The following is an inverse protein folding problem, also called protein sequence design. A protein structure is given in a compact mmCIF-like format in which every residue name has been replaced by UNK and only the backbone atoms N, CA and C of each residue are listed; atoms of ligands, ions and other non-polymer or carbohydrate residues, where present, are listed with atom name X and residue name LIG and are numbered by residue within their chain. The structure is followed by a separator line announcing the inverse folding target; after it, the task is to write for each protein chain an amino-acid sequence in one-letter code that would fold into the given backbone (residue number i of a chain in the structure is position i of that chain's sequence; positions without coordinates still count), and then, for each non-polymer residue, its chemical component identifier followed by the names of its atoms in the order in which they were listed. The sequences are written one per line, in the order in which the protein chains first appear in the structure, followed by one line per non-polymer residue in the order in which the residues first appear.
data_IF_117377473650
#
_entry.id   IF_117377473650
#
_cell.length_a   1.000
_cell.length_b   1.000
_cell.length_c   1.000
_cell.angle_alpha   90.00
_cell.angle_beta   90.00
_cell.angle_gamma   90.00
#
_symmetry.space_group_name_H-M   'P 1'
#
loop_
_entity.id
_entity.type
_entity.pdbx_description
1 polymer ?
#
# COMPACT_ATOMS: atom_id res chain seq x y z
N UNK A 1 -17.09 -4.17 23.64
CA UNK A 1 -17.50 -4.78 24.87
C UNK A 1 -16.10 -5.02 25.18
N UNK A 2 -15.88 -4.42 26.67
CA UNK A 2 -14.55 -4.53 27.21
C UNK A 2 -14.75 -5.65 28.49
N UNK A 3 -13.58 -6.44 28.54
CA UNK A 3 -13.35 -7.49 29.40
C UNK A 3 -14.36 -7.36 30.98
N UNK A 4 -14.37 -6.63 31.36
CA UNK A 4 -14.93 -6.53 32.82
C UNK A 4 -16.69 -6.50 32.10
N UNK A 5 -17.02 -5.66 31.50
CA UNK A 5 -18.66 -6.02 30.80
C UNK A 5 -19.10 -7.48 30.82
N UNK A 6 -17.88 -7.88 29.80
CA UNK A 6 -17.97 -9.50 29.69
C UNK A 6 -17.91 -10.42 30.64
N UNK A 7 -17.04 -10.39 31.41
CA UNK A 7 -17.29 -10.98 32.47
C UNK A 7 -18.20 -10.98 33.88
N UNK A 8 -19.11 -9.83 33.75
CA UNK A 8 -20.58 -9.75 34.41
C UNK A 8 -21.44 -10.01 33.63
N UNK A 9 -21.69 -11.24 32.31
CA UNK A 9 -22.42 -11.53 31.58
C UNK A 9 -22.44 -13.12 32.26
N UNK A 10 -21.12 -13.49 33.05
CA UNK A 10 -21.69 -14.87 33.10
C UNK A 10 -21.81 -15.32 34.62
N UNK A 11 -22.22 -16.20 34.87
CA UNK A 11 -22.73 -16.86 36.16
C UNK A 11 -21.67 -17.27 36.76
N UNK A 12 -21.83 -17.34 38.16
CA UNK A 12 -20.46 -18.06 39.10
C UNK A 12 -20.03 -19.35 38.78
N UNK A 13 -20.77 -20.13 38.31
CA UNK A 13 -19.93 -21.35 37.66
C UNK A 13 -18.90 -21.04 36.34
N UNK A 14 -19.45 -20.24 35.64
CA UNK A 14 -18.47 -20.13 34.11
C UNK A 14 -17.35 -19.47 34.84
N UNK A 15 -18.05 -18.48 35.76
CA UNK A 15 -16.76 -17.63 36.31
C UNK A 15 -15.62 -18.60 36.98
N UNK A 16 -16.25 -19.62 37.76
CA UNK A 16 -15.22 -20.80 38.46
C UNK A 16 -14.38 -21.73 37.60
N UNK A 17 -14.79 -21.97 35.94
CA UNK A 17 -14.27 -23.30 35.74
C UNK A 17 -13.25 -22.38 34.94
N UNK A 18 -13.31 -20.82 34.51
CA UNK A 18 -12.47 -19.96 34.19
C UNK A 18 -11.30 -19.48 35.25
N UNK A 19 -11.64 -19.92 36.11
CA UNK A 19 -10.51 -19.15 37.09
C UNK A 19 -9.44 -20.93 37.84
N UNK A 20 -10.08 -21.68 37.56
CA UNK A 20 -9.95 -23.08 37.69
C UNK A 20 -8.83 -22.96 36.42
N UNK A 21 -9.52 -22.88 34.90
CA UNK A 21 -8.63 -23.04 33.99
C UNK A 21 -7.18 -22.02 33.89
N UNK A 22 -7.43 -20.87 34.47
CA UNK A 22 -6.21 -19.90 34.73
C UNK A 22 -5.50 -20.59 35.98
N UNK A 23 -5.73 -21.54 36.93
CA UNK A 23 -4.85 -21.81 38.28
C UNK A 23 -4.99 -20.72 38.98
N UNK A 24 -6.06 -20.34 38.94
CA UNK A 24 -6.04 -19.28 40.16
C UNK A 24 -6.79 -19.66 41.50
N UNK A 25 -6.50 -19.37 42.68
CA UNK A 25 -6.51 -19.88 43.87
C UNK A 25 -8.60 -19.67 43.98
N UNK A 26 -8.80 -20.87 44.05
CA UNK A 26 -10.38 -20.77 44.28
C UNK A 26 -10.59 -21.17 45.39
N UNK A 27 -11.34 -20.18 46.29
CA UNK A 27 -11.47 -20.28 47.99
C UNK A 27 -12.69 -21.10 47.90
N UNK A 28 -13.40 -21.36 48.33
CA UNK A 28 -14.74 -22.65 49.14
C UNK A 28 -16.30 -21.35 48.89
N UNK A 29 -15.98 -20.31 49.36
CA UNK A 29 -16.74 -19.50 49.38
C UNK A 29 -16.36 -17.99 48.53
N UNK A 30 -15.77 -18.11 47.26
CA UNK A 30 -15.72 -17.09 46.82
C UNK A 30 -17.14 -16.40 45.60
N UNK A 31 -17.28 -15.40 45.88
CA UNK A 31 -18.27 -14.75 45.12
C UNK A 31 -17.95 -14.61 43.63
N UNK A 32 -18.86 -14.35 42.96
CA UNK A 32 -18.84 -14.21 41.61
C UNK A 32 -17.97 -12.57 41.44
N UNK A 33 -17.87 -11.30 42.21
CA UNK A 33 -17.04 -10.64 42.53
C UNK A 33 -15.80 -10.85 42.67
N UNK A 34 -15.48 -12.21 43.13
CA UNK A 34 -14.11 -12.36 43.33
C UNK A 34 -13.52 -12.69 42.24
N UNK A 35 -14.00 -13.81 41.19
CA UNK A 35 -13.94 -14.26 40.39
C UNK A 35 -13.49 -12.95 39.37
N UNK A 36 -14.24 -12.40 39.25
CA UNK A 36 -14.18 -11.56 38.12
C UNK A 36 -13.16 -10.59 38.26
N UNK A 37 -12.91 -10.07 39.16
CA UNK A 37 -11.13 -9.37 40.16
C UNK A 37 -9.93 -10.49 39.40
N UNK A 38 -9.99 -11.61 39.95
CA UNK A 38 -8.89 -12.12 39.84
C UNK A 38 -8.74 -12.74 37.92
N UNK A 39 -9.69 -13.06 37.69
CA UNK A 39 -9.77 -13.22 35.79
C UNK A 39 -9.31 -12.42 35.10
N UNK A 40 -9.63 -10.20 35.63
CA UNK A 40 -9.47 -9.84 34.54
C UNK A 40 -7.73 -9.61 34.95
N UNK A 41 -7.72 -9.73 36.48
CA UNK A 41 -6.44 -9.46 36.79
C UNK A 41 -5.01 -10.53 36.19
N UNK A 42 -4.92 -11.56 35.58
CA UNK A 42 -4.28 -12.74 35.23
C UNK A 42 -4.77 -12.40 33.47
N UNK A 43 -5.80 -11.61 33.71
CA UNK A 43 -5.91 -11.67 31.61
C UNK A 43 -5.52 -10.59 31.48
N UNK A 44 -5.16 -9.23 32.09
CA UNK A 44 -4.84 -8.10 31.89
C UNK A 44 -3.52 -7.88 31.90
N UNK A 45 -2.68 -8.90 32.75
CA UNK A 45 -1.32 -8.90 33.07
C UNK A 45 -1.01 -9.81 31.89
N UNK A 46 0.36 -9.05 30.74
CA UNK A 46 0.99 -9.80 29.91
C UNK A 46 1.71 -11.01 30.17
N UNK A 47 2.50 -10.88 31.12
CA UNK A 47 3.19 -11.83 31.63
C UNK A 47 2.72 -12.97 32.19
N UNK A 48 1.58 -12.66 33.22
CA UNK A 48 0.39 -13.96 33.36
C UNK A 48 -0.43 -14.69 32.16
N UNK A 49 -1.09 -13.63 31.35
CA UNK A 49 -1.69 -14.13 30.01
C UNK A 49 -0.75 -14.69 28.79
N UNK A 50 0.46 -14.91 28.97
CA UNK A 50 1.49 -15.73 28.29
C UNK A 50 1.58 -17.00 28.73
N UNK A 51 2.29 -16.87 29.92
CA UNK A 51 2.36 -18.01 30.95
C UNK A 51 1.11 -18.95 30.91
N UNK A 52 0.07 -18.58 32.00
CA UNK A 52 -1.26 -18.97 31.83
C UNK A 52 -2.29 -19.30 30.55
N UNK A 53 -2.54 -18.50 29.79
CA UNK A 53 -3.12 -18.83 28.42
C UNK A 53 -2.64 -18.79 27.18
N UNK A 54 -1.52 -18.35 26.69
CA UNK A 54 -1.81 -18.61 25.17
C UNK A 54 0.08 -19.48 25.02
N UNK A 55 0.43 -19.50 26.09
CA UNK A 55 1.33 -21.21 26.03
C UNK A 55 0.48 -22.65 26.22
N UNK A 56 -0.26 -22.35 26.84
CA UNK A 56 -1.53 -23.97 27.33
C UNK A 56 -2.65 -23.49 25.79
N UNK A 57 -2.88 -22.90 25.10
CA UNK A 57 -3.45 -23.15 23.80
C UNK A 57 -3.03 -24.18 22.71
N UNK A 58 -3.37 -25.15 21.68
CA UNK A 58 -3.45 -25.29 20.89
C UNK A 58 -3.25 -25.21 19.94
N UNK A 59 -1.93 -25.04 18.91
CA UNK A 59 -1.18 -24.55 17.90
C UNK A 59 -2.51 -23.69 17.17
N UNK A 60 -3.02 -24.61 16.81
CA UNK A 60 -4.61 -24.24 15.85
C UNK A 60 -4.91 -22.66 16.56
N UNK A 61 -5.78 -22.73 18.03
CA UNK A 61 -6.38 -21.64 18.74
C UNK A 61 -4.99 -20.80 19.16
N UNK A 62 -4.10 -20.97 18.99
CA UNK A 62 -2.88 -19.86 18.71
C UNK A 62 -3.20 -18.53 17.68
N UNK A 63 -3.01 -19.36 16.32
CA UNK A 63 -3.35 -18.61 14.95
C UNK A 63 -4.16 -18.33 15.33
N UNK A 64 -5.69 -19.04 15.55
CA UNK A 64 -7.09 -18.18 15.19
C UNK A 64 -6.96 -17.05 16.29
N UNK A 65 -6.48 -16.46 17.81
CA UNK A 65 -5.94 -15.88 18.55
C UNK A 65 -5.52 -14.70 17.97
N UNK A 66 -4.38 -14.77 17.31
CA UNK A 66 -3.74 -13.70 16.68
C UNK A 66 -4.51 -13.22 16.00
N UNK A 67 -5.33 -14.00 14.78
CA UNK A 67 -6.18 -13.52 14.09
C UNK A 67 -7.17 -12.59 14.40
N UNK A 68 -8.13 -12.97 15.42
CA UNK A 68 -8.94 -12.08 16.03
C UNK A 68 -8.17 -10.56 17.01
N UNK A 69 -6.89 -10.75 17.18
CA UNK A 69 -6.46 -9.52 17.38
C UNK A 69 -6.02 -8.79 16.83
N UNK A 70 -5.47 -8.85 15.21
CA UNK A 70 -4.92 -8.17 14.25
C UNK A 70 -6.03 -7.88 12.86
N UNK A 71 -6.63 -9.13 12.75
CA UNK A 71 -7.60 -9.20 11.91
C UNK A 71 -9.44 -8.69 11.80
N UNK A 72 -9.85 -8.91 12.88
CA UNK A 72 -10.92 -9.03 13.69
C UNK A 72 -12.02 -9.74 13.10
N UNK A 73 -11.27 -11.51 12.62
CA UNK A 73 -11.59 -11.99 11.80
C UNK A 73 -13.14 -12.70 11.68
N UNK A 74 -13.60 -13.48 10.64
CA UNK A 74 -15.13 -14.45 10.73
C UNK A 74 -14.84 -15.76 11.61
N UNK A 75 -15.71 -15.61 13.19
CA UNK A 75 -15.92 -16.88 13.72
C UNK A 75 -15.46 -17.94 13.42
N UNK A 76 -14.59 -18.95 13.11
CA UNK A 76 -14.07 -20.61 13.48
C UNK A 76 -14.96 -20.79 14.91
N UNK A 77 -15.67 -21.74 15.19
CA UNK A 77 -16.07 -22.45 16.50
C UNK A 77 -15.32 -23.53 17.08
N UNK A 78 -14.35 -23.80 15.81
CA UNK A 78 -13.59 -25.26 16.07
C UNK A 78 -12.87 -25.09 17.70
N UNK A 79 -12.80 -23.94 18.06
CA UNK A 79 -11.78 -23.43 19.28
C UNK A 79 -12.10 -22.66 20.68
N UNK A 80 -13.85 -22.44 20.18
CA UNK A 80 -14.68 -21.48 20.76
C UNK A 80 -14.76 -22.04 22.50
N UNK A 81 -14.87 -23.10 22.75
CA UNK A 81 -14.84 -24.04 23.97
C UNK A 81 -13.27 -23.84 24.79
N UNK A 82 -12.92 -23.71 23.93
CA UNK A 82 -10.62 -23.03 24.53
C UNK A 82 -10.98 -22.09 24.71
N UNK A 83 -11.14 -21.29 24.05
CA UNK A 83 -11.37 -19.56 24.05
C UNK A 83 -12.20 -19.45 25.43
N UNK A 84 -13.20 -19.70 25.24
CA UNK A 84 -14.55 -19.38 26.49
C UNK A 84 -13.51 -20.24 27.98
N UNK A 85 -13.01 -21.82 28.08
CA UNK A 85 -12.45 -22.05 28.86
C UNK A 85 -11.40 -21.06 29.71
N UNK A 86 -10.55 -20.12 28.68
CA UNK A 86 -9.50 -19.33 29.10
C UNK A 86 -10.44 -17.57 29.48
N UNK A 87 -11.42 -17.62 29.23
CA UNK A 87 -12.51 -16.07 29.60
C UNK A 87 -11.75 -15.18 28.38
N UNK A 88 -11.57 -15.58 27.04
CA UNK A 88 -11.54 -14.80 25.94
C UNK A 88 -12.62 -14.77 25.39
N UNK A 89 -13.32 -15.35 25.73
CA UNK A 89 -14.98 -15.33 24.77
C UNK A 89 -16.09 -15.74 25.68
N UNK A 90 -17.10 -14.82 26.00
CA UNK A 90 -18.52 -15.41 26.80
C UNK A 90 -20.10 -14.20 26.02
N UNK A 91 -20.16 -15.27 25.19
CA UNK A 91 -21.21 -14.77 24.06
C UNK A 91 -21.03 -13.99 22.96
N UNK A 92 -21.49 -14.43 21.40
CA UNK A 92 -21.19 -14.07 20.47
C UNK A 92 -19.77 -13.80 20.00
N UNK A 93 -18.53 -14.43 20.46
CA UNK A 93 -17.39 -14.63 19.85
C UNK A 93 -16.93 -13.51 19.19
N UNK A 94 -16.54 -12.80 20.37
CA UNK A 94 -15.56 -11.44 19.89
C UNK A 94 -14.48 -11.64 21.48
N UNK A 95 -13.10 -11.04 20.93
CA UNK A 95 -12.11 -10.71 21.81
C UNK A 95 -12.28 -9.13 22.50
N UNK A 96 -12.33 -9.49 23.82
CA UNK A 96 -12.38 -7.42 24.63
C UNK A 96 -12.14 -6.65 23.98
N UNK A 97 -12.40 -5.50 23.91
CA UNK A 97 -11.36 -4.87 23.48
C UNK A 97 -10.36 -4.30 23.63
N UNK A 98 -10.21 -4.08 25.38
CA UNK A 98 -8.95 -3.64 25.77
C UNK A 98 -8.16 -4.54 26.47
N UNK A 99 -8.40 -6.37 25.59
CA UNK A 99 -7.62 -7.45 25.87
C UNK A 99 -6.85 -6.84 24.46
N UNK A 100 -7.54 -6.63 23.37
CA UNK A 100 -7.06 -6.68 22.09
C UNK A 100 -6.16 -5.56 21.96
N UNK A 101 -6.24 -4.34 22.38
CA UNK A 101 -5.79 -3.16 22.75
C UNK A 101 -4.35 -3.59 23.66
N UNK A 102 -4.51 -4.52 24.48
CA UNK A 102 -3.19 -4.82 25.71
C UNK A 102 -2.16 -5.96 24.35
N UNK A 103 -2.93 -6.91 23.60
CA UNK A 103 -2.42 -8.13 23.40
C UNK A 103 -1.52 -7.59 21.87
N UNK A 104 -2.08 -6.72 21.28
CA UNK A 104 -1.48 -6.01 19.93
C UNK A 104 -0.49 -5.78 19.74
N UNK A 105 0.25 -5.58 20.99
CA UNK A 105 1.40 -4.46 20.65
C UNK A 105 2.09 -6.14 21.51
N UNK A 106 1.82 -6.96 21.95
CA UNK A 106 2.40 -7.73 23.09
C UNK A 106 2.91 -8.90 22.49
N UNK A 107 1.84 -9.43 21.07
CA UNK A 107 2.06 -10.61 20.19
C UNK A 107 2.72 -10.02 18.68
N UNK A 108 2.75 -9.05 18.43
CA UNK A 108 3.00 -8.06 16.76
C UNK A 108 4.47 -9.05 16.62
N UNK A 109 5.20 -9.30 17.21
CA UNK A 109 6.65 -9.62 17.49
C UNK A 109 7.11 -11.61 16.80
N UNK A 110 5.36 -11.65 17.26
CA UNK A 110 4.99 -13.83 16.02
C UNK A 110 4.45 -13.69 14.65
N UNK A 111 4.03 -12.27 14.22
CA UNK A 111 3.63 -12.35 13.29
C UNK A 111 4.53 -10.67 12.28
N UNK A 112 4.88 -10.04 13.04
CA UNK A 112 5.84 -8.90 12.36
C UNK A 112 7.28 -9.19 11.77
N UNK A 113 7.85 -9.20 10.82
CA UNK A 113 9.45 -9.36 10.43
C UNK A 113 9.85 -8.25 9.81
N UNK A 114 10.86 -7.76 9.91
CA UNK A 114 11.44 -7.10 9.01
C UNK A 114 12.57 -7.70 8.10
N UNK A 115 12.68 -8.24 6.92
CA UNK A 115 12.65 -8.55 5.31
C UNK A 115 14.25 -7.67 5.19
N UNK A 116 15.27 -7.98 4.86
CA UNK A 116 15.59 -7.46 4.22
C UNK A 116 15.37 -7.85 2.32
N UNK A 117 14.77 -7.40 2.18
CA UNK A 117 13.99 -8.07 0.46
C UNK A 117 14.53 -7.09 -1.20
N UNK A 118 15.49 -7.73 -1.75
CA UNK A 118 15.36 -6.99 -2.98
C UNK A 118 13.62 -5.72 -3.04
N UNK A 119 14.27 -4.38 -3.49
CA UNK A 119 13.30 -3.76 -3.75
C UNK A 119 12.62 -4.08 -5.41
N UNK A 120 11.38 -3.99 -5.23
CA UNK A 120 10.19 -4.34 -6.59
C UNK A 120 11.10 -3.43 -7.86
N UNK A 121 11.18 -4.62 -8.84
CA UNK A 121 11.63 -4.02 -10.15
C UNK A 121 10.66 -4.05 -11.15
N UNK A 122 9.56 -3.26 -10.39
CA UNK A 122 7.78 -3.00 -10.92
C UNK A 122 7.60 -1.68 -10.39
N UNK A 123 7.06 -0.67 -11.93
CA UNK A 123 6.05 0.61 -11.32
C UNK A 123 4.73 -0.29 -10.73
N UNK A 124 4.47 0.76 -9.89
CA UNK A 124 2.92 0.92 -9.54
C UNK A 124 2.14 1.05 -10.26
N UNK A 125 0.85 1.08 -10.32
CA UNK A 125 -0.09 1.67 -11.04
C UNK A 125 -0.06 2.81 -11.53
N UNK A 126 0.07 3.43 -10.16
CA UNK A 126 -0.06 4.83 -10.26
C UNK A 126 1.37 5.50 -10.85
N UNK A 127 2.40 4.87 -10.45
CA UNK A 127 3.78 5.52 -11.28
C UNK A 127 3.64 5.57 -13.17
N UNK A 128 3.07 4.64 -13.46
CA UNK A 128 2.77 4.08 -14.42
C UNK A 128 1.63 4.86 -15.33
N UNK A 129 0.93 5.59 -14.32
CA UNK A 129 -0.08 6.60 -14.60
C UNK A 129 0.41 8.25 -15.07
N UNK A 130 1.28 7.99 -13.86
CA UNK A 130 2.42 9.23 -14.26
C UNK A 130 2.91 9.06 -15.61
N UNK A 131 3.77 8.29 -15.85
CA UNK A 131 4.68 8.08 -16.91
C UNK A 131 3.78 8.08 -18.50
N UNK A 132 2.53 7.40 -18.12
CA UNK A 132 0.91 7.60 -19.19
C UNK A 132 1.10 9.41 -19.92
N UNK A 133 0.72 9.70 -18.94
CA UNK A 133 0.19 11.14 -18.93
C UNK A 133 1.47 11.93 -19.65
N UNK A 134 2.69 11.45 -19.26
CA UNK A 134 3.67 12.41 -19.75
C UNK A 134 4.31 11.84 -20.78
N UNK A 135 3.46 10.46 -21.56
CA UNK A 135 3.66 10.29 -22.75
C UNK A 135 3.00 10.73 -23.89
N UNK A 136 1.57 10.80 -23.23
CA UNK A 136 0.01 11.71 -23.99
C UNK A 136 0.60 13.03 -24.34
N UNK A 137 1.17 13.63 -23.82
CA UNK A 137 1.77 14.59 -23.97
C UNK A 137 2.94 14.85 -24.96
N UNK A 138 3.73 14.32 -24.97
CA UNK A 138 5.12 14.73 -25.68
C UNK A 138 4.68 13.32 -27.00
N UNK A 139 4.55 12.92 -26.87
CA UNK A 139 4.57 12.28 -28.42
C UNK A 139 2.77 11.59 -28.81
N UNK A 140 2.29 12.80 -29.56
CA UNK A 140 1.00 12.78 -29.63
C UNK A 140 0.90 11.49 -30.89
N UNK A 141 -0.55 10.99 -30.57
CA UNK A 141 -0.88 9.54 -31.12
C UNK A 141 -0.44 9.83 -32.70
N UNK A 142 -0.34 8.41 -33.43
CA UNK A 142 -0.09 8.67 -34.82
C UNK A 142 -1.47 8.74 -35.24
N UNK A 143 -1.75 9.77 -36.30
CA UNK A 143 -2.57 10.37 -36.90
C UNK A 143 -3.86 9.01 -37.94
N UNK A 144 -5.16 9.04 -38.15
CA UNK A 144 -6.05 7.88 -38.18
C UNK A 144 -5.47 7.80 -39.90
N UNK A 145 -5.80 6.69 -40.17
CA UNK A 145 -5.12 6.33 -41.45
C UNK A 145 -6.98 6.49 -41.89
N UNK A 146 -7.19 6.30 -43.27
CA UNK A 146 -8.28 6.85 -44.10
C UNK A 146 -8.38 5.15 -44.16
N UNK A 147 -10.06 5.12 -43.90
CA UNK A 147 -10.95 3.70 -43.03
C UNK A 147 -11.11 2.54 -42.21
N UNK A 148 -9.67 3.46 -41.20
CA UNK A 148 -9.36 2.33 -40.31
C UNK A 148 -10.79 2.42 -38.91
N UNK A 149 -11.04 1.26 -38.76
CA UNK A 149 -12.28 0.99 -38.07
C UNK A 149 -11.63 1.23 -36.18
N UNK A 150 -12.60 1.46 -35.72
CA UNK A 150 -11.89 1.92 -34.06
C UNK A 150 -11.52 0.96 -33.57
N UNK A 151 -11.30 -0.33 -33.16
CA UNK A 151 -10.73 -1.40 -32.64
C UNK A 151 -9.00 -1.59 -33.23
N UNK A 152 -9.14 -1.05 -34.76
CA UNK A 152 -7.87 -1.57 -35.31
C UNK A 152 -7.18 0.11 -35.08
N UNK A 153 -7.75 1.40 -34.82
CA UNK A 153 -7.52 2.56 -34.20
C UNK A 153 -6.85 2.51 -32.83
N UNK A 154 -7.88 1.67 -31.73
CA UNK A 154 -7.63 1.61 -30.47
C UNK A 154 -5.93 1.00 -30.19
N UNK A 155 -6.03 -0.26 -30.87
CA UNK A 155 -4.91 -1.23 -30.75
C UNK A 155 -3.60 -0.09 -31.31
N UNK A 156 -3.68 0.05 -32.26
CA UNK A 156 -2.52 1.37 -33.04
C UNK A 156 -1.82 2.06 -31.92
N UNK A 157 -3.13 2.86 -31.46
CA UNK A 157 -2.73 3.80 -30.09
C UNK A 157 -1.93 2.93 -28.58
N UNK A 158 -2.87 1.41 -28.44
CA UNK A 158 -1.91 0.93 -27.27
C UNK A 158 -0.82 0.58 -27.36
N UNK A 159 -0.47 0.27 -28.89
CA UNK A 159 0.87 -0.55 -29.32
C UNK A 159 1.55 0.97 -29.26
N UNK A 160 1.60 2.05 -29.76
CA UNK A 160 1.98 3.02 -29.66
C UNK A 160 2.75 3.50 -28.05
N UNK A 161 1.55 3.60 -27.14
CA UNK A 161 2.50 3.86 -26.13
C UNK A 161 3.25 3.06 -24.94
N UNK A 162 2.35 1.67 -25.38
CA UNK A 162 3.23 0.67 -24.61
C UNK A 162 4.82 0.79 -25.44
N UNK A 163 5.02 0.96 -25.83
CA UNK A 163 6.68 1.14 -26.64
C UNK A 163 7.15 2.31 -26.37
N UNK A 164 6.36 3.40 -26.05
CA UNK A 164 6.99 4.53 -25.57
C UNK A 164 7.04 4.40 -24.23
N UNK A 165 6.40 3.74 -23.29
CA UNK A 165 6.32 3.48 -21.58
C UNK A 165 7.09 2.23 -21.44
N UNK A 166 7.32 1.32 -22.12
CA UNK A 166 8.36 0.20 -22.26
C UNK A 166 7.60 -0.78 -21.04
N UNK A 167 5.99 -0.64 -21.43
CA UNK A 167 4.88 -1.35 -20.64
C UNK A 167 4.50 -2.60 -21.44
N UNK A 168 4.92 -3.55 -21.06
CA UNK A 168 4.23 -5.34 -21.77
C UNK A 168 2.56 -5.44 -21.60
N UNK A 169 1.96 -4.15 -20.03
CA UNK A 169 0.84 -4.61 -19.94
C UNK A 169 -0.22 -4.13 -20.44
N UNK A 170 -0.74 -4.53 -21.29
CA UNK A 170 -1.24 -4.15 -22.61
C UNK A 170 -2.66 -3.73 -21.66
N UNK A 171 -3.49 -4.42 -20.63
CA UNK A 171 -4.38 -4.44 -20.14
C UNK A 171 -4.83 -3.28 -19.08
N UNK A 172 -3.32 -3.31 -18.24
CA UNK A 172 -3.11 -2.15 -17.53
C UNK A 172 -3.00 -0.93 -17.88
N UNK A 173 -2.37 -0.50 -19.63
CA UNK A 173 -2.74 0.43 -20.15
C UNK A 173 -3.92 0.88 -20.46
N UNK A 174 -5.00 -0.07 -20.97
CA UNK A 174 -6.08 -0.23 -21.53
C UNK A 174 -6.63 0.56 -20.32
N UNK A 175 -6.53 0.54 -19.05
CA UNK A 175 -7.49 0.56 -17.87
C UNK A 175 -6.96 1.76 -17.04
N UNK A 176 -5.73 2.46 -17.65
CA UNK A 176 -5.21 3.86 -17.42
C UNK A 176 -5.69 4.85 -18.25
N UNK A 177 -5.85 4.11 -19.57
CA UNK A 177 -6.32 5.40 -20.98
C UNK A 177 -7.71 5.19 -20.47
N UNK A 178 -8.56 4.17 -20.25
CA UNK A 178 -10.02 4.06 -19.66
C UNK A 178 -10.14 5.39 -18.55
N UNK A 179 -9.24 5.40 -17.61
CA UNK A 179 -9.21 6.32 -16.39
C UNK A 179 -8.92 7.68 -16.81
N UNK A 180 -7.94 8.00 -18.05
CA UNK A 180 -8.10 9.34 -18.26
C UNK A 180 -9.33 10.17 -19.14
N UNK A 181 -9.72 8.96 -19.80
CA UNK A 181 -10.95 9.61 -20.63
C UNK A 181 -12.15 9.74 -19.69
N UNK A 182 -12.42 8.78 -19.25
CA UNK A 182 -13.39 9.13 -17.79
C UNK A 182 -13.51 10.53 -17.37
N UNK A 183 -12.04 10.91 -16.92
CA UNK A 183 -11.82 11.78 -16.04
C UNK A 183 -11.96 13.15 -16.96
N UNK A 184 -11.95 13.33 -18.22
CA UNK A 184 -12.07 14.10 -19.08
C UNK A 184 -10.69 15.01 -19.50
N UNK A 185 -9.80 13.70 -19.25
CA UNK A 185 -8.59 14.32 -19.35
C UNK A 185 -7.83 14.21 -20.97
N UNK A 186 -8.13 13.17 -21.11
CA UNK A 186 -8.24 12.98 -22.79
C UNK A 186 -10.27 12.64 -23.20
N UNK A 187 -10.20 13.20 -24.62
CA UNK A 187 -11.26 12.90 -25.44
C UNK A 187 -10.97 11.67 -26.18
N UNK A 188 -11.35 10.48 -26.09
CA UNK A 188 -11.37 9.52 -26.86
C UNK A 188 -12.60 9.65 -28.06
N UNK A 189 -13.28 9.81 -27.62
CA UNK A 189 -14.93 9.96 -28.55
C UNK A 189 -15.24 11.15 -30.20
N UNK A 190 -14.26 12.42 -30.11
CA UNK A 190 -14.32 12.93 -30.67
C UNK A 190 -13.36 12.83 -31.79
N UNK A 191 -12.02 13.10 -31.47
CA UNK A 191 -10.70 13.66 -31.58
C UNK A 191 -10.13 12.42 -30.82
N UNK A 192 -10.04 11.25 -30.81
CA UNK A 192 -8.77 10.71 -30.42
C UNK A 192 -7.53 10.98 -29.88
N UNK A 193 -7.33 11.22 -28.05
CA UNK A 193 -6.12 11.98 -27.61
C UNK A 193 -5.71 13.34 -28.17
N UNK A 194 -6.40 13.91 -28.23
CA UNK A 194 -6.54 15.37 -27.74
C UNK A 194 -6.29 16.06 -25.90
N UNK A 195 -5.09 15.68 -25.47
CA UNK A 195 -5.04 15.97 -24.46
C UNK A 195 -5.90 17.29 -23.74
N UNK A 196 -6.94 17.20 -23.34
CA UNK A 196 -7.17 18.60 -22.26
C UNK A 196 -5.95 19.36 -21.97
N UNK A 197 -5.11 20.32 -22.46
CA UNK A 197 -3.94 20.17 -21.67
C UNK A 197 -4.07 21.53 -20.20
N UNK A 198 -5.20 22.22 -20.36
CA UNK A 198 -5.96 22.83 -19.03
C UNK A 198 -6.25 21.56 -17.79
N UNK A 199 -6.70 20.33 -17.98
CA UNK A 199 -7.34 19.14 -17.42
C UNK A 199 -6.26 18.29 -16.87
N UNK A 200 -5.18 18.28 -17.47
CA UNK A 200 -4.04 18.02 -17.10
C UNK A 200 -2.79 18.45 -16.37
N UNK A 201 -3.06 19.55 -16.56
CA UNK A 201 -1.94 20.61 -15.91
C UNK A 201 -3.03 20.83 -14.23
N UNK A 202 -4.63 20.89 -14.28
CA UNK A 202 -4.72 20.78 -13.27
C UNK A 202 -4.88 19.72 -12.63
N UNK A 203 -4.23 18.44 -13.07
CA UNK A 203 -4.00 17.47 -12.41
C UNK A 203 -2.54 17.58 -11.87
N UNK A 204 -2.21 17.86 -12.47
CA UNK A 204 -0.23 18.10 -12.03
C UNK A 204 -0.09 19.13 -10.85
N UNK A 205 -1.05 20.05 -11.16
CA UNK A 205 -0.77 21.57 -10.16
C UNK A 205 -1.94 21.82 -8.78
N UNK A 206 -2.75 20.84 -8.91
CA UNK A 206 -3.45 21.30 -7.77
C UNK A 206 -3.70 19.61 -6.85
N UNK A 207 -3.08 19.64 -6.07
CA UNK A 207 -3.47 18.95 -4.97
C UNK A 207 -3.33 17.57 -5.34
N UNK A 208 -1.81 17.37 -5.49
CA UNK A 208 -1.00 16.07 -5.95
C UNK A 208 -1.50 14.70 -5.62
N UNK A 209 -1.56 15.09 -4.02
CA UNK A 209 -1.29 14.23 -2.96
C UNK A 209 -2.93 13.10 -3.10
N UNK A 210 -4.46 13.80 -3.40
CA UNK A 210 -5.01 13.60 -3.72
C UNK A 210 -5.62 12.73 -4.87
N UNK A 211 -4.47 12.68 -6.03
CA UNK A 211 -5.23 11.93 -7.35
C UNK A 211 -4.89 10.35 -7.37
N UNK A 212 -3.82 9.79 -5.92
CA UNK A 212 -3.46 9.04 -5.88
C UNK A 212 -4.74 8.55 -5.27
N UNK A 213 -5.35 9.01 -4.53
CA UNK A 213 -6.55 8.45 -3.77
C UNK A 213 -7.99 8.37 -4.72
N UNK A 214 -7.85 9.63 -5.50
CA UNK A 214 -9.23 9.09 -6.64
C UNK A 214 -8.91 8.22 -7.85
N UNK A 215 -7.31 8.07 -7.96
CA UNK A 215 -7.22 7.16 -9.23
C UNK A 215 -7.44 5.77 -8.66
N UNK A 216 -6.68 5.27 -7.21
CA UNK A 216 -7.42 3.76 -6.55
C UNK A 216 -8.41 3.79 -6.10
N UNK A 217 -9.03 4.70 -6.08
CA UNK A 217 -11.22 4.90 -5.42
C UNK A 217 -11.47 4.32 -6.69
N UNK A 218 -11.36 5.04 -7.87
CA UNK A 218 -11.69 4.68 -9.15
C UNK A 218 -11.72 3.50 -9.70
N UNK A 219 -10.35 2.93 -9.42
CA UNK A 219 -9.86 1.92 -9.67
C UNK A 219 -11.23 0.28 -9.25
N UNK A 220 -11.21 0.59 -7.53
CA UNK A 220 -12.11 -0.05 -7.24
C UNK A 220 -13.43 -0.18 -7.42
N UNK A 221 -13.61 1.11 -7.53
CA UNK A 221 -15.66 1.47 -8.24
C UNK A 221 -15.67 0.73 -9.37
N UNK A 222 -14.98 0.83 -10.31
CA UNK A 222 -15.00 0.35 -11.73
C UNK A 222 -14.58 -1.69 -11.58
N UNK A 223 -13.79 -1.72 -10.40
CA UNK A 223 -14.35 -3.45 -10.31
C UNK A 223 -15.19 -4.00 -9.39
N UNK A 224 -16.24 -3.25 -8.91
CA UNK A 224 -17.40 -3.47 -8.04
C UNK A 224 -16.80 -3.92 -6.34
N UNK A 225 -15.45 -3.43 -6.07
CA UNK A 225 -14.68 -3.95 -4.77
C UNK A 225 -15.11 -2.54 -4.25
N UNK A 226 -15.18 -3.37 -2.89
CA UNK A 226 -14.68 -2.43 -1.34
C UNK A 226 -13.57 -1.37 -1.32
N UNK A 227 -13.63 -0.09 -1.36
CA UNK A 227 -12.80 0.60 -0.91
C UNK A 227 -12.60 1.32 0.61
N UNK A 228 -11.52 1.30 0.88
CA UNK A 228 -10.33 0.62 0.98
C UNK A 228 -10.82 -0.53 1.19
N UNK A 229 -9.75 -2.31 0.92
CA UNK A 229 -10.78 -3.18 0.80
C UNK A 229 -10.00 -3.76 2.18
N UNK A 230 -10.77 -4.55 3.07
CA UNK A 230 -10.60 -4.69 4.42
C UNK A 230 -8.81 -5.40 4.75
N UNK A 231 -8.17 -6.11 3.71
CA UNK A 231 -6.94 -6.72 3.83
C UNK A 231 -5.76 -5.40 4.15
N UNK A 232 -6.00 -4.41 3.25
CA UNK A 232 -4.82 -3.28 3.54
C UNK A 232 -5.56 -2.33 5.04
N UNK A 233 -6.43 -2.47 5.20
CA UNK A 233 -6.96 -1.90 6.20
C UNK A 233 -6.14 -2.60 7.89
N UNK A 234 -6.20 -4.33 7.76
CA UNK A 234 -5.42 -4.55 8.83
C UNK A 234 -4.15 -4.53 8.46
N UNK A 235 -3.79 -4.49 7.09
CA UNK A 235 -1.74 -4.22 7.47
C UNK A 235 -1.62 -2.86 7.42
N UNK A 236 -2.12 -2.43 7.21
CA UNK A 236 -1.79 -0.48 7.77
C UNK A 236 -2.13 -0.70 9.16
N UNK A 237 -2.82 -1.30 9.92
CA UNK A 237 -2.98 -1.41 11.75
C UNK A 237 -1.76 -2.17 12.73
N UNK A 238 -1.47 -3.54 11.60
CA UNK A 238 -0.45 -4.34 11.96
C UNK A 238 1.12 -3.57 11.67
N UNK A 239 1.12 -3.10 10.25
CA UNK A 239 2.57 -2.50 10.00
C UNK A 239 2.95 -1.01 11.10
N UNK A 240 3.40 -0.88 11.65
CA UNK A 240 4.01 0.31 12.43
C UNK A 240 5.20 0.54 11.08
N UNK A 241 5.60 -0.12 10.70
CA UNK A 241 6.43 0.79 9.93
C UNK A 241 7.04 0.52 8.12
N UNK A 242 7.09 1.42 7.09
CA UNK A 242 7.18 0.42 5.55
C UNK A 242 7.83 -0.80 5.77
N UNK A 243 8.92 -1.13 6.54
CA UNK A 243 9.77 -2.34 6.13
C UNK A 243 9.35 -3.72 7.21
N UNK A 244 7.75 -2.99 7.63
CA UNK A 244 7.23 -4.55 8.25
C UNK A 244 6.86 -5.39 7.28
N UNK A 245 6.99 -7.22 7.25
CA UNK A 245 6.40 -8.07 6.60
C UNK A 245 5.56 -8.52 7.57
N UNK A 246 4.50 -8.89 7.50
CA UNK A 246 3.23 -9.94 8.06
C UNK A 246 3.31 -11.23 7.79
N UNK A 247 2.97 -12.16 8.18
CA UNK A 247 2.74 -13.68 7.93
C UNK A 247 1.39 -13.60 7.42
N UNK A 248 1.37 -14.43 5.81
CA UNK A 248 0.45 -14.52 5.48
C UNK A 248 -0.78 -15.46 5.87
N UNK A 249 -0.53 -16.01 7.52
CA UNK A 249 -1.08 -17.18 7.73
C UNK A 249 -2.11 -16.31 8.50
N UNK A 250 -1.88 -14.96 8.64
CA UNK A 250 -3.05 -14.28 9.42
C UNK A 250 -4.63 -14.26 9.12
N UNK A 251 -3.87 -14.51 7.65
CA UNK A 251 -4.93 -14.07 6.64
C UNK A 251 -5.85 -15.78 5.91
N UNK A 252 -5.75 -16.40 5.84
CA UNK A 252 -5.65 -17.58 5.03
C UNK A 252 -7.19 -18.27 5.86
N UNK A 253 -7.80 -18.21 6.33
CA UNK A 253 -9.29 -18.16 6.77
C UNK A 253 -9.99 -17.25 6.41
N UNK A 254 -9.91 -16.52 6.30
CA UNK A 254 -10.92 -15.37 5.59
C UNK A 254 -10.82 -16.07 4.22
N UNK A 255 -11.59 -16.55 3.64
CA UNK A 255 -12.34 -16.92 2.25
C UNK A 255 -12.33 -15.36 0.99
N UNK A 256 -12.52 -14.85 1.52
CA UNK A 256 -12.64 -13.46 0.68
C UNK A 256 -11.45 -13.06 -0.12
N UNK A 257 -10.70 -13.38 0.24
CA UNK A 257 -8.98 -12.61 -0.02
C UNK A 257 -8.58 -13.25 -1.02
N UNK A 258 -8.39 -14.29 -1.43
CA UNK A 258 -7.79 -15.07 -2.35
C UNK A 258 -8.02 -14.53 -3.91
N UNK A 259 -8.95 -13.60 -4.79
CA UNK A 259 -9.05 -13.22 -5.35
C UNK A 259 -8.90 -11.90 -5.46
N UNK A 260 -8.80 -11.40 -4.41
CA UNK A 260 -8.93 -10.01 -3.94
C UNK A 260 -6.72 -9.54 -3.99
N UNK A 261 -6.21 -10.95 -3.73
CA UNK A 261 -4.61 -10.66 -3.86
C UNK A 261 -4.38 -10.42 -4.66
N UNK A 262 -4.62 -11.31 -6.03
CA UNK A 262 -3.88 -11.25 -7.08
C UNK A 262 -4.07 -9.90 -7.85
N UNK A 263 -5.15 -9.12 -7.79
CA UNK A 263 -5.33 -8.46 -7.99
C UNK A 263 -5.11 -7.09 -7.56
N UNK A 264 -5.16 -6.65 -6.23
CA UNK A 264 -3.97 -5.77 -5.18
C UNK A 264 -2.54 -5.52 -5.62
N UNK A 265 -2.14 -7.13 -5.55
CA UNK A 265 -0.67 -7.42 -6.54
C UNK A 265 -0.65 -6.50 -7.60
N UNK A 266 -1.46 -6.76 -8.48
CA UNK A 266 -1.33 -6.87 -10.26
C UNK A 266 -1.49 -5.18 -10.45
N UNK A 267 -2.40 -4.03 -9.44
CA UNK A 267 -2.06 -2.83 -8.92
C UNK A 267 -1.18 -2.48 -8.10
N UNK A 268 0.14 -3.23 -7.78
CA UNK A 268 1.15 -2.25 -6.63
C UNK A 268 0.85 -1.91 -5.72
N UNK A 269 -0.46 -2.60 -4.97
CA UNK A 269 -0.89 -1.80 -3.69
C UNK A 269 -0.14 -2.94 -2.93
N UNK A 270 0.14 -4.19 -2.88
CA UNK A 270 0.70 -5.41 -2.05
C UNK A 270 2.06 -6.30 -2.90
N UNK A 271 2.80 -6.72 -1.77
CA UNK A 271 4.04 -7.30 -2.21
C UNK A 271 3.88 -8.70 -1.39
N UNK A 272 4.56 -9.64 -2.09
CA UNK A 272 5.07 -10.46 -1.29
C UNK A 272 6.07 -11.12 -1.27
N UNK A 273 6.69 -11.93 -0.56
CA UNK A 273 7.77 -12.77 -0.07
C UNK A 273 7.42 -14.30 0.43
N UNK A 274 8.79 -14.30 0.21
CA UNK A 274 8.42 -15.94 0.88
C UNK A 274 10.07 -16.40 1.36
N UNK A 275 10.31 -16.50 3.53
CA UNK A 275 11.22 -16.51 3.91
C UNK A 275 10.91 -17.53 5.24
N UNK A 276 12.04 -18.79 5.38
CA UNK A 276 11.70 -19.73 5.96
C UNK A 276 10.58 -20.52 6.05
N UNK A 277 10.29 -20.64 4.86
CA UNK A 277 8.98 -21.32 4.53
C UNK A 277 7.56 -20.77 4.94
N UNK A 278 7.67 -19.41 5.19
CA UNK A 278 6.25 -18.41 5.85
C UNK A 278 6.26 -17.64 4.56
N UNK A 279 4.94 -17.55 4.23
CA UNK A 279 5.06 -16.06 2.96
C UNK A 279 4.59 -15.00 3.97
N UNK A 280 5.28 -13.88 3.67
CA UNK A 280 4.88 -13.06 4.17
C UNK A 280 4.66 -11.60 2.62
N UNK A 281 3.54 -10.82 3.72
CA UNK A 281 3.09 -9.46 2.54
C UNK A 281 3.23 -8.22 3.55
N UNK A 282 3.19 -7.19 2.35
CA UNK A 282 3.91 -5.68 2.43
C UNK A 282 2.88 -4.96 2.35
N UNK A 283 2.13 -3.80 2.49
CA UNK A 283 1.97 -2.73 1.48
C UNK A 283 2.79 -1.81 1.23
N UNK A 284 2.81 -1.94 -0.32
CA UNK A 284 3.67 -1.01 -0.79
C UNK A 284 3.80 0.64 -0.78
N UNK A 285 4.71 1.54 -1.32
CA UNK A 285 4.71 2.94 -0.95
C UNK A 285 3.46 3.70 -1.23
N UNK A 286 2.84 2.74 -2.25
CA UNK A 286 1.67 3.82 -2.80
C UNK A 286 0.40 3.62 -1.91
N UNK A 287 0.16 2.27 -1.45
CA UNK A 287 -0.22 1.32 -0.57
C UNK A 287 -0.48 2.03 0.99
N UNK A 288 0.75 2.37 1.24
CA UNK A 288 1.46 2.90 2.80
C UNK A 288 0.34 4.60 2.40
N UNK A 289 0.90 5.07 1.76
CA UNK A 289 0.42 6.53 1.48
C UNK A 289 -1.30 6.45 1.51
N UNK A 290 -1.68 5.57 0.75
CA UNK A 290 -3.15 5.45 0.70
C UNK A 290 -4.09 4.86 1.97
N UNK A 291 -3.33 4.28 2.61
CA UNK A 291 -3.39 3.82 4.17
C UNK A 291 -3.38 4.84 5.44
N UNK A 292 -2.69 5.33 5.30
CA UNK A 292 -2.08 5.84 6.82
C UNK A 292 -2.05 8.09 5.86
N UNK A 293 -1.96 7.91 5.00
CA UNK A 293 -1.83 9.24 4.65
C UNK A 293 -0.43 10.01 4.73
N UNK A 294 0.70 9.16 5.22
CA UNK A 294 1.75 9.67 5.42
C UNK A 294 2.68 9.33 4.72
N UNK A 295 3.39 10.33 3.86
CA UNK A 295 4.52 9.74 2.89
C UNK A 295 5.65 9.27 3.45
N UNK A 296 5.85 7.40 2.78
CA UNK A 296 6.18 6.84 2.85
C UNK A 296 7.85 7.08 2.98
N UNK A 297 8.68 5.98 3.38
CA UNK A 297 10.12 6.52 4.04
C UNK A 297 11.11 6.40 2.02
N UNK A 298 10.55 5.44 1.46
CA UNK A 298 11.10 5.19 -0.03
C UNK A 298 11.09 6.31 -0.46
N UNK A 299 10.19 7.39 -0.55
CA UNK A 299 9.60 8.59 -1.27
C UNK A 299 10.73 9.84 -0.77
N UNK A 300 11.14 9.55 0.59
CA UNK A 300 11.76 10.54 1.25
C UNK A 300 13.23 10.33 0.99
N UNK A 301 14.16 9.02 0.57
CA UNK A 301 15.12 8.47 0.76
C UNK A 301 15.97 9.23 -0.77
N UNK A 302 17.28 9.93 -0.24
CA UNK A 302 18.45 10.37 -1.61
C UNK A 302 18.60 8.82 -1.94
N UNK A 303 17.71 8.19 -2.86
CA UNK A 303 18.05 7.16 -3.80
C UNK A 303 18.32 7.24 -5.55
N UNK A 304 18.00 8.87 -5.83
CA UNK A 304 18.37 9.41 -7.57
C UNK A 304 19.80 9.17 -7.74
N UNK A 305 20.18 8.64 -8.87
CA UNK A 305 21.80 8.76 -9.05
C UNK A 305 21.62 10.03 -10.55
N UNK A 306 22.82 10.65 -10.50
CA UNK A 306 22.68 11.36 -11.80
C UNK A 306 24.18 11.05 -12.12
N UNK A 307 24.38 11.02 -13.41
CA UNK A 307 25.37 10.71 -13.60
C UNK A 307 25.98 11.98 -14.43
N UNK A 308 27.10 11.92 -15.07
CA UNK A 308 27.99 13.21 -15.51
C UNK A 308 27.40 13.08 -17.45
N UNK A 309 26.65 11.86 -17.74
CA UNK A 309 26.25 11.87 -19.33
C UNK A 309 24.97 12.35 -19.38
N UNK A 310 24.39 12.78 -17.94
CA UNK A 310 23.05 13.68 -18.19
C UNK A 310 21.87 12.66 -18.26
N UNK A 311 22.35 11.52 -17.08
CA UNK A 311 21.35 10.61 -17.04
C UNK A 311 20.59 10.01 -15.87
N UNK A 312 19.30 10.53 -15.72
CA UNK A 312 18.83 10.02 -14.18
C UNK A 312 18.44 8.61 -13.39
N UNK A 313 19.08 8.13 -12.71
CA UNK A 313 18.44 6.55 -12.67
C UNK A 313 17.71 6.92 -11.13
N UNK A 314 16.28 6.04 -11.32
CA UNK A 314 15.18 6.65 -10.04
C UNK A 314 14.73 4.83 -9.84
N UNK A 315 14.68 4.26 -8.65
CA UNK A 315 14.38 3.08 -8.17
C UNK A 315 12.51 3.63 -8.79
N UNK A 316 11.67 2.35 -9.14
CA UNK A 316 10.33 1.95 -9.35
C UNK A 316 9.25 2.77 -8.53
N UNK A 317 9.90 2.52 -6.65
CA UNK A 317 9.70 3.09 -5.34
C UNK A 317 9.43 4.40 -5.43
N UNK A 318 10.13 4.73 -6.21
CA UNK A 318 10.76 6.43 -5.42
C UNK A 318 9.02 7.55 -5.98
N UNK A 319 9.02 8.21 -5.11
CA UNK A 319 8.03 9.58 -5.16
C UNK A 319 7.32 9.97 -6.95
N UNK A 320 6.68 9.42 -7.09
CA UNK A 320 5.69 9.69 -8.47
C UNK A 320 5.91 10.71 -8.76
N UNK A 321 5.40 11.96 -7.74
CA UNK A 321 5.43 13.49 -8.04
C UNK A 321 7.02 13.74 -8.40
N UNK A 322 7.78 13.52 -7.92
CA UNK A 322 9.33 14.12 -7.96
C UNK A 322 9.53 13.41 -9.55
N UNK A 323 8.99 12.02 -9.89
CA UNK A 323 9.06 11.54 -10.94
C UNK A 323 8.82 12.58 -12.35
N UNK A 324 7.44 12.50 -11.80
CA UNK A 324 6.72 14.22 -12.31
C UNK A 324 7.68 14.96 -13.06
N UNK A 325 8.28 15.53 -12.28
CA UNK A 325 8.78 16.88 -11.91
C UNK A 325 10.36 16.32 -13.82
N UNK A 326 10.96 15.26 -13.20
CA UNK A 326 12.03 14.89 -13.62
C UNK A 326 11.35 14.59 -15.27
N UNK A 327 10.57 13.39 -15.02
CA UNK A 327 9.86 13.58 -16.96
C UNK A 327 9.66 14.96 -17.61
N UNK A 328 9.02 15.94 -16.69
CA UNK A 328 9.05 16.99 -17.95
C UNK A 328 10.28 17.39 -18.61
N UNK A 329 11.73 17.31 -18.15
CA UNK A 329 13.22 17.63 -18.14
C UNK A 329 14.08 16.88 -19.16
N UNK A 330 13.07 15.38 -19.31
CA UNK A 330 13.36 13.99 -20.18
C UNK A 330 12.84 13.40 -20.32
N UNK A 331 13.56 12.22 -21.09
CA UNK A 331 13.37 11.41 -22.04
C UNK A 331 13.18 9.98 -21.39
N UNK A 332 12.35 9.24 -20.81
CA UNK A 332 12.26 7.24 -20.64
C UNK A 332 13.08 7.10 -21.77
N UNK A 333 14.06 6.50 -21.05
CA UNK A 333 15.17 5.52 -21.79
C UNK A 333 15.05 3.88 -21.67
N UNK A 334 14.86 3.72 -20.43
CA UNK A 334 14.30 2.18 -20.01
C UNK A 334 13.66 2.30 -18.60
N UNK A 335 13.09 1.15 -18.38
CA UNK A 335 12.43 0.90 -17.12
C UNK A 335 12.04 -0.97 -16.80
N UNK A 336 13.41 -1.48 -17.35
CA UNK A 336 13.64 -2.89 -16.97
C UNK A 336 13.65 -3.05 -15.17
N UNK A 337 14.85 -2.30 -14.72
CA UNK A 337 15.32 -2.58 -13.66
C UNK A 337 15.17 -1.12 -12.80
N UNK A 338 15.40 -0.14 -13.34
CA UNK A 338 15.25 1.15 -12.77
C UNK A 338 14.74 2.20 -13.87
N UNK A 339 13.31 3.28 -13.34
CA UNK A 339 13.42 4.30 -14.49
C UNK A 339 14.74 5.00 -14.79
N UNK A 340 15.42 4.96 -16.06
CA UNK A 340 16.13 5.81 -16.34
C UNK A 340 15.51 6.77 -17.47
N UNK A 341 16.38 7.88 -17.07
CA UNK A 341 15.49 9.12 -18.06
C UNK A 341 16.86 9.61 -18.72
N UNK A 342 16.56 10.34 -19.77
CA UNK A 342 17.98 10.80 -20.16
C UNK A 342 17.82 12.61 -20.41
N UNK A 343 18.08 13.71 -19.41
CA UNK A 343 17.92 14.80 -19.57
C UNK A 343 17.79 15.63 -21.05
N UNK A 344 16.95 16.20 -21.19
CA UNK A 344 16.86 17.24 -22.34
C UNK A 344 17.63 18.35 -21.82
N UNK A 345 17.90 18.91 -23.39
CA UNK A 345 18.10 19.97 -22.93
C UNK A 345 17.55 21.67 -22.39
N UNK A 346 17.52 21.81 -21.30
CA UNK A 346 16.29 22.50 -20.37
C UNK A 346 15.95 23.97 -21.26
N UNK A 347 16.99 24.52 -22.20
CA UNK A 347 16.63 25.81 -22.78
C UNK A 347 15.65 25.33 -24.01
N UNK A 348 15.38 23.99 -24.70
CA UNK A 348 14.83 23.64 -25.73
C UNK A 348 13.27 22.72 -25.28
N UNK A 349 13.27 23.07 -24.11
CA UNK A 349 12.01 22.20 -23.82
C UNK A 349 10.80 23.02 -23.75
N UNK A 350 10.06 22.44 -24.45
CA UNK A 350 8.78 23.41 -25.09
C UNK A 350 7.52 22.72 -24.03
N UNK A 351 8.21 22.15 -23.13
CA UNK A 351 7.03 21.65 -21.92
C UNK A 351 7.31 21.91 -20.70
N UNK A 352 7.89 23.53 -20.64
CA UNK A 352 8.47 24.27 -19.19
C UNK A 352 7.39 24.37 -18.43
N UNK A 353 6.31 24.82 -19.24
CA UNK A 353 4.92 25.37 -18.40
C UNK A 353 4.11 24.08 -17.61
N UNK A 354 4.72 22.78 -17.05
CA UNK A 354 4.10 21.83 -15.73
C UNK A 354 5.41 21.80 -15.01
N UNK A 355 6.58 22.46 -14.88
CA UNK A 355 7.10 22.37 -13.86
C UNK A 355 8.07 23.46 -14.16
N UNK A 356 9.43 24.14 -13.38
CA UNK A 356 10.17 25.09 -13.60
C UNK A 356 11.70 24.14 -13.58
N UNK A 357 12.52 24.84 -14.33
CA UNK A 357 13.99 24.22 -14.40
C UNK A 357 14.06 24.22 -12.59
N UNK A 358 14.15 25.30 -12.18
CA UNK A 358 13.82 25.27 -10.37
C UNK A 358 13.50 23.89 -9.76
N UNK A 359 12.20 23.45 -10.09
CA UNK A 359 11.75 22.72 -9.46
C UNK A 359 12.55 21.11 -9.42
N UNK A 360 12.87 20.96 -10.79
CA UNK A 360 13.79 19.69 -11.16
C UNK A 360 15.02 19.75 -10.50
N UNK A 361 15.37 21.21 -10.21
CA UNK A 361 17.01 21.26 -9.94
C UNK A 361 16.86 21.06 -8.51
N UNK A 362 15.82 21.49 -7.83
CA UNK A 362 15.11 20.88 -6.20
C UNK A 362 14.66 19.73 -5.86
N UNK A 363 14.18 19.26 -6.52
CA UNK A 363 13.59 17.91 -6.71
C UNK A 363 14.63 17.09 -6.63
N UNK A 364 16.11 17.22 -7.44
CA UNK A 364 17.51 16.23 -8.13
C UNK A 364 18.34 16.66 -6.62
N UNK A 365 18.03 17.58 -6.39
CA UNK A 365 19.12 18.05 -5.16
C UNK A 365 18.57 17.32 -3.99
N UNK A 366 17.21 17.48 -3.15
CA UNK A 366 16.96 16.44 -2.44
C UNK A 366 17.00 15.25 -2.50
N UNK A 367 16.60 14.23 -3.60
CA UNK A 367 16.85 13.32 -3.42
C UNK A 367 17.35 12.77 -4.38
N UNK A 368 18.87 13.02 -4.88
CA UNK A 368 20.06 12.42 -5.89
C UNK A 368 21.13 12.53 -3.93
N UNK A 369 22.10 11.16 -4.11
CA UNK A 369 22.93 11.71 -3.42
C UNK A 369 24.07 12.73 -3.44
N UNK A 370 24.09 12.80 -4.96
CA UNK A 370 25.56 13.54 -5.04
C UNK A 370 24.54 13.71 -6.78
N UNK A 371 25.06 15.15 -7.24
CA UNK A 371 24.70 15.73 -8.69
C UNK A 371 26.12 16.30 -9.35
N UNK A 372 26.55 15.38 -10.39
CA UNK A 372 28.04 16.01 -11.22
C UNK A 372 28.10 17.18 -11.11
N UNK A 373 29.08 17.90 -10.55
CA UNK A 373 29.55 18.97 -11.05
C UNK A 373 28.97 19.95 -12.40
N UNK A 374 29.20 19.37 -13.11
CA UNK A 374 29.38 20.09 -14.85
C UNK A 374 27.55 19.53 -15.07
N UNK A 375 26.83 18.53 -14.43
CA UNK A 375 25.20 18.71 -14.74
C UNK A 375 24.49 19.64 -13.42
N UNK A 376 25.36 20.07 -12.11
CA UNK A 376 24.63 21.23 -11.36
C UNK A 376 24.81 22.40 -11.67
N UNK A 377 25.88 22.98 -12.58
CA UNK A 377 26.40 24.09 -13.66
C UNK A 377 25.38 24.33 -14.23
N UNK A 378 25.19 23.18 -15.57
CA UNK A 378 23.95 23.16 -16.54
C UNK A 378 22.55 24.01 -16.36
N UNK A 379 22.46 22.90 -14.63
CA UNK A 379 20.66 22.84 -14.25
C UNK A 379 20.77 24.50 -13.17
N UNK A 380 21.52 24.96 -12.53
CA UNK A 380 22.07 26.45 -11.94
C UNK A 380 21.58 27.34 -12.99
N UNK A 381 22.35 27.11 -14.01
CA UNK A 381 22.44 28.61 -15.12
C UNK A 381 20.76 28.33 -15.82
N UNK A 382 20.93 27.15 -16.62
CA UNK A 382 19.03 27.45 -16.70
C UNK A 382 17.72 28.00 -15.72
N UNK A 383 18.36 28.24 -14.29
CA UNK A 383 17.34 28.65 -13.20
C UNK A 383 17.40 30.25 -13.44
N UNK A 384 18.74 30.34 -13.81
CA UNK A 384 18.76 32.09 -13.57
C UNK A 384 18.28 32.69 -14.97
N UNK A 385 18.63 32.21 -15.84
CA UNK A 385 18.20 32.72 -17.56
C UNK A 385 17.05 32.95 -17.88
N UNK A 386 15.77 33.54 -16.49
CA UNK A 386 14.28 33.42 -16.81
C UNK A 386 13.67 35.01 -15.76
N UNK A 387 14.49 36.14 -15.88
CA UNK A 387 14.44 37.45 -15.62
C UNK A 387 14.73 38.83 -16.28
#
# INVERSE_FOLDING_TARGET
MNLTEHLKILDVVSLRTIAINLNLGTPPDATAHYYRHKIKEALTNIDTFRKKVFHRLSDGAKQELLQWIFCSGTRNFQYEKEFFGFGLTVQEGSLPKDLRDMLSPSFRHLVVEQLQTPKSGKCSAFMQLILLIHALHRYPPPKPKKKESTNSRKKRILDHYSKKLLVDDINLLTNLLNYLDTNGFINSIREPNITSESNLLLWLHQKKHKWIFHFYKWLFQTQRLEYPPKVLTWLSDIQVSEQDWVRTTLFQNNNEHLPVRDWLTKWGLLRFTRYDENEYIQLTPDAWFLMNNEVPRSWKEQSVLVSAAREIFSPHSHDPFVIASILTFSELKANEYLLVFELDDPLNNKHSHWYSPKDLYEALKTRARRIPSAVDFELINCCVDKH
#
